data_IF_531339738610
#
_entry.id   IF_531339738610
#
_cell.length_a   1.000
_cell.length_b   1.000
_cell.length_c   1.000
_cell.angle_alpha   90.00
_cell.angle_beta   90.00
_cell.angle_gamma   90.00
#
_symmetry.space_group_name_H-M   'P 1'
#
loop_
_entity.id
_entity.type
_entity.pdbx_description
1 polymer ?
#
# COMPACT_ATOMS: atom_id res chain seq x y z
N UNK A 1 -21.07 -2.33 18.19
CA UNK A 1 -19.94 -2.36 18.56
C UNK A 1 -19.35 -2.76 17.07
N UNK A 2 -19.91 -4.00 16.07
CA UNK A 2 -19.73 -4.27 14.89
C UNK A 2 -19.59 -3.46 13.86
N UNK A 3 -20.51 -2.32 13.98
CA UNK A 3 -21.19 -1.67 12.91
C UNK A 3 -19.80 -0.24 12.97
N UNK A 4 -19.53 -0.30 14.31
CA UNK A 4 -18.28 0.89 14.70
C UNK A 4 -17.14 0.28 13.85
N UNK A 5 -16.46 -0.82 13.95
CA UNK A 5 -15.20 -1.43 13.50
C UNK A 5 -15.33 -1.65 11.94
N UNK A 6 -17.17 -2.11 11.20
CA UNK A 6 -16.66 -2.09 10.00
C UNK A 6 -16.62 -0.77 9.18
N UNK A 7 -17.35 0.41 9.99
CA UNK A 7 -17.13 2.27 9.48
C UNK A 7 -15.89 2.09 9.65
N UNK A 8 -14.98 2.20 10.09
CA UNK A 8 -13.76 2.48 10.94
C UNK A 8 -12.75 2.03 9.71
N UNK A 9 -13.12 0.53 9.18
CA UNK A 9 -11.93 -0.23 8.63
C UNK A 9 -12.63 0.62 7.00
N UNK A 10 -13.27 0.14 6.71
CA UNK A 10 -13.74 1.84 5.53
C UNK A 10 -13.26 2.66 5.24
N UNK A 11 -13.67 3.75 6.29
CA UNK A 11 -12.96 5.16 6.38
C UNK A 11 -11.38 4.84 6.48
N UNK A 12 -10.70 3.98 6.81
CA UNK A 12 -9.37 3.73 6.64
C UNK A 12 -9.22 3.98 5.08
N UNK A 13 -9.62 2.75 4.68
CA UNK A 13 -9.37 2.23 3.17
C UNK A 13 -9.93 3.75 1.78
N UNK A 14 -10.94 4.34 2.64
CA UNK A 14 -11.52 5.38 1.49
C UNK A 14 -10.19 6.51 1.57
N UNK A 15 -9.08 6.47 2.78
CA UNK A 15 -8.53 8.03 2.41
C UNK A 15 -7.78 7.53 1.26
N UNK A 16 -7.29 6.17 0.73
CA UNK A 16 -6.83 5.85 -0.40
C UNK A 16 -7.33 6.21 -1.73
N UNK A 17 -8.54 6.21 -2.07
CA UNK A 17 -9.28 6.81 -3.10
C UNK A 17 -10.01 8.28 -2.88
N UNK A 18 -9.50 9.12 -3.92
CA UNK A 18 -9.73 10.48 -3.97
C UNK A 18 -11.57 10.45 -4.42
N UNK A 19 -11.64 11.34 -3.98
CA UNK A 19 -13.27 12.00 -4.41
C UNK A 19 -14.29 10.51 -4.37
N UNK A 20 -14.08 9.77 -3.12
CA UNK A 20 -15.09 8.76 -3.30
C UNK A 20 -16.05 9.10 -2.42
N UNK A 21 -17.40 8.91 -3.23
CA UNK A 21 -18.59 9.35 -2.93
C UNK A 21 -19.27 7.98 -1.97
N UNK A 22 -19.85 8.73 -1.02
CA UNK A 22 -20.37 8.08 -0.01
C UNK A 22 -21.81 6.75 -1.14
N UNK A 23 -21.89 6.88 -1.94
CA UNK A 23 -22.88 6.40 -3.27
C UNK A 23 -21.87 5.58 -3.98
N UNK A 24 -20.87 5.57 -4.13
CA UNK A 24 -19.86 4.88 -4.90
C UNK A 24 -19.57 3.56 -4.22
N UNK A 25 -19.34 3.82 -2.31
CA UNK A 25 -19.33 2.63 -1.46
C UNK A 25 -20.23 1.95 -1.88
N UNK A 26 -20.25 1.29 -2.85
CA UNK A 26 -21.12 -0.08 -2.53
C UNK A 26 -21.75 -0.59 -1.31
N UNK A 27 -22.91 -0.69 -1.29
CA UNK A 27 -23.43 -1.12 -0.04
C UNK A 27 -23.04 -2.87 0.39
N UNK A 28 -22.52 -3.34 -0.82
CA UNK A 28 -22.28 -4.72 -0.94
C UNK A 28 -20.65 -4.83 -0.23
N UNK A 29 -19.99 -3.86 -0.08
CA UNK A 29 -18.90 -3.27 0.55
C UNK A 29 -19.03 -3.73 2.42
N UNK A 30 -19.97 -3.37 2.58
CA UNK A 30 -20.57 -3.33 4.32
C UNK A 30 -21.21 -4.66 4.29
N UNK A 31 -21.85 -4.99 3.13
CA UNK A 31 -21.89 -6.76 3.13
C UNK A 31 -20.35 -7.77 3.23
N UNK A 32 -19.71 -7.08 2.87
CA UNK A 32 -18.04 -7.73 2.93
C UNK A 32 -17.57 -7.83 1.73
N UNK A 33 -18.01 -7.36 0.85
CA UNK A 33 -17.26 -7.41 -0.89
C UNK A 33 -17.76 -6.29 -1.50
N UNK A 34 -16.85 -5.50 -2.40
CA UNK A 34 -16.60 -4.30 -2.73
C UNK A 34 -15.65 -4.28 -3.71
N UNK A 35 -16.60 -3.13 -5.23
CA UNK A 35 -15.93 -3.12 -5.96
C UNK A 35 -16.08 -1.55 -6.88
N UNK A 36 -14.75 -1.35 -7.49
CA UNK A 36 -14.42 0.49 -7.77
C UNK A 36 -14.15 0.26 -8.83
N UNK A 37 -14.71 0.80 -10.09
CA UNK A 37 -13.84 0.81 -11.39
C UNK A 37 -13.41 2.41 -11.77
N UNK A 38 -12.03 2.88 -12.17
CA UNK A 38 -11.71 3.92 -12.62
C UNK A 38 -11.35 4.53 -11.75
N UNK A 39 -10.97 4.59 -10.90
CA UNK A 39 -10.58 5.28 -9.69
C UNK A 39 -8.97 6.20 -9.52
N UNK A 40 -9.30 7.11 -9.03
CA UNK A 40 -7.97 7.89 -8.69
C UNK A 40 -7.56 7.83 -7.03
N UNK A 41 -6.28 7.66 -7.13
CA UNK A 41 -5.65 7.01 -5.70
C UNK A 41 -5.35 8.81 -5.23
N UNK A 42 -5.27 8.61 -3.67
CA UNK A 42 -4.95 9.83 -3.57
C UNK A 42 -3.15 9.88 -3.05
N UNK A 43 -2.54 10.81 -3.70
CA UNK A 43 -1.30 10.58 -4.18
C UNK A 43 -0.73 11.23 -2.80
N UNK A 44 -1.09 11.74 -1.31
CA UNK A 44 -0.64 12.26 -0.38
C UNK A 44 -0.42 11.43 0.39
N UNK A 45 -1.94 10.34 0.42
CA UNK A 45 -2.17 8.80 1.07
C UNK A 45 -1.12 7.95 0.70
N UNK A 46 -1.08 7.74 -0.44
CA UNK A 46 0.47 7.01 -1.15
C UNK A 46 1.66 7.69 -0.94
N UNK A 47 1.91 8.67 -1.22
CA UNK A 47 3.13 9.56 -0.27
C UNK A 47 4.06 9.19 1.04
N UNK A 48 3.04 9.15 1.84
CA UNK A 48 3.28 8.72 3.18
C UNK A 48 3.16 7.47 3.46
N UNK A 49 2.40 6.66 3.04
CA UNK A 49 2.44 5.55 2.95
C UNK A 49 3.82 4.31 3.10
N UNK A 50 3.94 4.94 1.61
CA UNK A 50 5.59 4.57 1.05
C UNK A 50 6.97 5.04 1.40
N UNK A 51 6.83 6.40 2.10
CA UNK A 51 7.74 7.24 3.00
C UNK A 51 8.61 7.55 1.37
N UNK A 52 7.45 7.98 0.67
CA UNK A 52 8.15 8.48 -0.37
C UNK A 52 9.15 9.41 -0.21
N UNK A 53 10.66 9.24 -0.92
CA UNK A 53 11.70 10.67 -0.64
C UNK A 53 10.94 12.05 -1.10
N UNK A 54 11.61 12.73 0.02
CA UNK A 54 10.82 13.99 -0.68
C UNK A 54 11.67 14.98 -1.71
N UNK A 55 12.16 14.44 -2.02
CA UNK A 55 12.61 15.44 -3.74
C UNK A 55 11.73 14.61 -4.90
N UNK A 56 11.10 13.34 -4.89
CA UNK A 56 9.54 12.75 -5.31
C UNK A 56 8.44 13.34 -5.13
N UNK A 57 7.34 13.79 -6.12
CA UNK A 57 5.97 13.06 -5.89
C UNK A 57 5.35 12.42 -6.74
N UNK A 58 4.21 12.08 -6.48
CA UNK A 58 3.60 11.56 -7.29
C UNK A 58 2.64 12.31 -7.71
N UNK A 59 2.40 12.46 -9.36
CA UNK A 59 1.85 13.49 -9.94
C UNK A 59 -0.01 12.61 -10.24
N UNK A 60 0.16 11.60 -10.68
CA UNK A 60 -1.19 10.80 -10.85
C UNK A 60 -0.91 9.39 -10.56
N UNK A 61 -1.97 9.27 -9.66
CA UNK A 61 -2.00 7.42 -9.39
C UNK A 61 -3.87 7.36 -9.80
N UNK A 62 -3.51 6.23 -10.80
CA UNK A 62 -4.81 5.66 -11.55
C UNK A 62 -4.97 4.22 -11.36
N UNK A 63 -6.31 3.57 -10.90
CA UNK A 63 -6.25 1.97 -10.75
C UNK A 63 -7.33 1.79 -11.69
N UNK A 64 -7.64 0.71 -12.35
CA UNK A 64 -8.25 0.45 -13.35
C UNK A 64 -9.61 0.30 -13.15
N UNK A 65 -9.49 -1.15 -11.90
CA UNK A 65 -10.65 -1.73 -11.29
C UNK A 65 -9.94 -2.01 -9.85
N UNK A 66 -10.71 -1.94 -8.87
CA UNK A 66 -10.09 -2.13 -7.61
C UNK A 66 -11.21 -2.93 -6.70
N UNK A 67 -11.35 -4.21 -6.61
CA UNK A 67 -12.05 -5.15 -6.02
C UNK A 67 -11.42 -5.54 -4.44
N UNK A 68 -12.29 -5.36 -3.38
CA UNK A 68 -12.34 -5.65 -1.80
C UNK A 68 -12.93 -7.23 -1.59
N UNK A 69 -12.40 -7.86 -0.97
CA UNK A 69 -13.24 -8.42 0.36
C UNK A 69 -12.84 -8.76 1.49
N UNK A 70 -13.62 -8.43 2.58
CA UNK A 70 -13.61 -8.30 3.55
C UNK A 70 -14.44 -9.45 4.60
N UNK A 71 -13.82 -10.23 5.07
CA UNK A 71 -14.30 -11.97 5.72
C UNK A 71 -14.86 -10.52 7.22
N UNK A 72 -16.05 -10.18 7.40
CA UNK A 72 -16.67 -9.58 8.30
C UNK A 72 -16.32 -10.41 9.98
N UNK A 73 -16.73 -11.65 9.26
CA UNK A 73 -17.08 -12.84 10.98
C UNK A 73 -15.83 -13.47 11.53
N UNK A 74 -14.68 -13.77 9.92
CA UNK A 74 -13.08 -14.23 10.70
C UNK A 74 -12.10 -12.72 10.22
N UNK A 75 -12.40 -12.04 11.01
CA UNK A 75 -11.30 -10.73 10.84
C UNK A 75 -9.65 -11.05 11.61
N UNK A 76 -10.28 -11.71 12.51
CA UNK A 76 -8.55 -12.19 13.10
C UNK A 76 -7.95 -12.97 12.66
N UNK A 77 -8.91 -14.21 11.85
CA UNK A 77 -7.97 -15.42 11.05
C UNK A 77 -7.89 -15.26 9.82
N UNK A 78 -8.46 -14.80 8.89
CA UNK A 78 -8.76 -14.56 7.41
C UNK A 78 -7.94 -12.73 7.38
N UNK A 79 -6.95 -12.45 6.01
CA UNK A 79 -6.67 -11.40 5.73
C UNK A 79 -8.39 -10.29 5.20
N UNK A 80 -8.10 -9.04 4.90
CA UNK A 80 -8.86 -8.69 4.14
C UNK A 80 -8.04 -8.44 2.65
N UNK A 81 -8.64 -9.47 1.72
CA UNK A 81 -7.95 -9.43 0.44
C UNK A 81 -8.74 -7.48 -0.48
N UNK A 82 -7.29 -7.41 -0.95
CA UNK A 82 -7.61 -6.02 -1.94
C UNK A 82 -6.99 -6.60 -3.22
N UNK A 83 -7.44 -6.57 -4.61
CA UNK A 83 -7.51 -7.21 -5.97
C UNK A 83 -7.22 -5.36 -6.94
N UNK A 84 -6.26 -4.76 -7.34
CA UNK A 84 -6.03 -3.98 -8.03
C UNK A 84 -5.79 -4.25 -9.92
N UNK A 85 -6.27 -3.29 -10.51
CA UNK A 85 -6.07 -3.97 -11.67
C UNK A 85 -5.74 -2.73 -12.11
N UNK A 86 -4.61 -2.69 -13.25
CA UNK A 86 -3.92 -1.47 -14.40
C UNK A 86 -3.82 -0.22 -13.27
N UNK A 87 -2.59 -0.34 -12.28
CA UNK A 87 -2.71 0.76 -11.68
C UNK A 87 -1.40 1.30 -12.11
N UNK A 88 -1.59 2.75 -12.71
CA UNK A 88 -0.70 3.51 -13.14
C UNK A 88 -0.14 4.62 -11.89
N UNK A 89 1.22 4.77 -11.69
CA UNK A 89 1.38 5.70 -10.72
C UNK A 89 2.63 6.89 -11.68
N UNK A 90 2.39 8.05 -11.66
CA UNK A 90 3.19 9.00 -12.28
C UNK A 90 3.76 9.67 -11.38
N UNK A 91 5.38 10.01 -10.95
CA UNK A 91 6.22 10.17 -10.25
C UNK A 91 6.85 11.25 -10.99
N UNK A 92 6.94 12.74 -10.09
CA UNK A 92 8.32 14.18 -11.02
C UNK A 92 8.98 14.03 -9.54
N UNK A 93 10.23 14.14 -10.51
CA UNK A 93 11.23 15.04 -9.51
C UNK A 93 10.77 16.70 -9.25
N UNK A 94 10.67 16.62 -7.79
CA UNK A 94 10.50 18.42 -7.22
C UNK A 94 12.13 19.45 -7.12
N UNK A 95 11.77 20.49 -7.59
CA UNK A 95 13.42 21.44 -7.43
C UNK A 95 13.11 22.22 -6.35
N UNK A 96 11.94 22.09 -5.53
CA UNK A 96 11.78 22.34 -4.31
C UNK A 96 11.21 21.41 -3.47
N UNK A 97 11.97 20.56 -2.19
CA UNK A 97 11.47 19.16 -1.65
C UNK A 97 10.61 19.55 -1.22
N UNK A 98 9.36 18.43 -0.97
CA UNK A 98 8.45 18.00 -0.35
C UNK A 98 8.18 18.71 1.09
N UNK A 99 7.51 19.33 1.58
CA UNK A 99 7.74 20.03 3.27
C UNK A 99 7.31 18.78 3.83
N UNK A 100 8.29 18.39 5.57
CA UNK A 100 8.28 17.32 5.96
C UNK A 100 7.10 17.17 6.65
N UNK A 101 6.01 18.28 6.51
CA UNK A 101 4.96 18.53 7.43
C UNK A 101 4.22 17.22 7.81
N UNK A 102 3.85 16.72 7.51
CA UNK A 102 3.39 15.17 8.12
C UNK A 102 4.39 14.05 8.43
N UNK A 103 5.58 13.86 7.91
CA UNK A 103 6.58 13.04 8.26
C UNK A 103 6.79 12.92 9.84
N UNK A 104 6.16 13.99 10.65
CA UNK A 104 5.97 13.13 12.22
C UNK A 104 4.98 12.24 11.84
N UNK A 105 5.75 11.05 12.17
CA UNK A 105 5.63 9.54 12.99
C UNK A 105 3.68 9.31 13.60
N UNK A 106 3.83 8.43 13.14
CA UNK A 106 2.32 7.77 13.48
C UNK A 106 1.54 8.00 14.13
N UNK A 107 0.84 9.24 14.07
CA UNK A 107 0.00 9.87 14.96
C UNK A 107 -0.96 10.41 14.15
N UNK A 108 -1.86 10.06 13.45
CA UNK A 108 -3.27 10.19 13.30
C UNK A 108 -3.88 10.21 14.66
N UNK A 109 -4.68 11.40 14.85
CA UNK A 109 -5.39 11.37 16.51
C UNK A 109 -5.80 10.45 16.60
N UNK A 110 -6.57 10.01 15.81
CA UNK A 110 -7.39 8.65 15.69
C UNK A 110 -6.27 7.51 16.24
N UNK A 111 -5.17 7.36 16.21
CA UNK A 111 -3.77 6.25 17.02
C UNK A 111 -4.35 6.10 18.23
N UNK A 112 -5.95 5.77 18.50
CA UNK A 112 -5.79 5.63 20.12
C UNK A 112 -5.44 4.15 19.92
N UNK A 113 -4.95 3.14 21.49
CA UNK A 113 -4.21 2.17 21.98
C UNK A 113 -4.41 1.12 20.42
N UNK A 114 -2.95 0.31 20.26
CA UNK A 114 -3.26 -0.53 19.38
C UNK A 114 -4.43 -1.36 19.39
N UNK A 115 -5.49 -1.17 18.00
CA UNK A 115 -6.58 -2.18 18.03
C UNK A 115 -7.20 -3.45 17.21
N UNK A 116 -8.39 -3.51 17.54
CA UNK A 116 -8.96 -4.62 16.37
C UNK A 116 -8.54 -4.00 15.05
N UNK A 117 -9.45 -2.80 14.56
CA UNK A 117 -8.97 -2.17 13.34
C UNK A 117 -7.27 -2.14 12.72
N UNK A 118 -6.99 -1.38 13.52
CA UNK A 118 -5.65 -1.67 13.01
C UNK A 118 -5.05 -3.13 13.15
N UNK A 119 -5.38 -3.83 13.80
CA UNK A 119 -5.00 -5.26 13.12
C UNK A 119 -5.27 -5.96 12.11
N UNK A 120 -6.65 -5.49 12.03
CA UNK A 120 -7.48 -5.86 11.10
C UNK A 120 -6.41 -5.34 9.35
N UNK A 121 -6.23 -3.90 9.62
CA UNK A 121 -5.55 -3.36 8.47
C UNK A 121 -4.08 -4.03 8.01
N UNK A 122 -3.53 -3.97 9.14
CA UNK A 122 -2.48 -4.68 9.07
C UNK A 122 -2.18 -6.28 8.26
N UNK A 123 -3.42 -6.79 8.76
CA UNK A 123 -3.60 -8.15 8.04
C UNK A 123 -4.22 -8.46 6.72
N UNK A 124 -4.08 -6.95 5.69
CA UNK A 124 -4.51 -6.70 4.11
C UNK A 124 -3.37 -7.73 3.81
N UNK A 125 -4.41 -8.12 3.10
CA UNK A 125 -3.43 -8.90 1.60
C UNK A 125 -3.83 -8.27 0.42
N UNK A 126 -2.64 -7.92 -0.31
CA UNK A 126 -2.46 -6.90 -1.77
C UNK A 126 -2.36 -7.65 -2.81
N UNK A 127 -2.85 -7.85 -3.76
CA UNK A 127 -3.07 -8.39 -5.33
C UNK A 127 -2.81 -7.27 -6.13
N UNK A 128 -1.98 -6.94 -7.29
CA UNK A 128 -1.93 -5.87 -8.77
C UNK A 128 -1.59 -7.01 -9.57
N UNK A 129 -2.52 -6.85 -10.79
CA UNK A 129 -2.44 -7.74 -11.97
C UNK A 129 -1.73 -6.96 -12.94
N UNK A 130 -1.46 -5.29 -12.55
CA UNK A 130 -0.47 -4.24 -14.01
C UNK A 130 -0.30 -3.33 -12.92
N UNK A 131 0.92 -2.96 -12.47
CA UNK A 131 1.63 -2.13 -12.13
C UNK A 131 2.42 -1.83 -12.97
N UNK A 132 2.19 0.08 -13.46
CA UNK A 132 3.50 1.09 -13.97
C UNK A 132 3.69 2.08 -13.65
N UNK A 133 5.30 1.91 -12.56
CA UNK A 133 5.49 3.18 -12.23
C UNK A 133 6.16 4.03 -13.02
N UNK A 134 6.65 5.15 -13.81
CA UNK A 134 7.15 6.11 -14.28
C UNK A 134 7.73 7.42 -13.49
N UNK A 135 8.91 7.69 -13.67
CA UNK A 135 9.97 8.42 -12.84
C UNK A 135 9.89 9.62 -14.21
N UNK A 136 9.53 11.01 -14.12
CA UNK A 136 10.05 11.77 -15.05
C UNK A 136 11.10 12.93 -14.05
N UNK A 137 11.95 13.36 -14.62
CA UNK A 137 13.06 14.47 -14.04
C UNK A 137 13.33 15.21 -14.94
N UNK A 138 14.18 15.96 -14.79
CA UNK A 138 14.67 17.29 -16.13
C UNK A 138 15.84 16.41 -16.77
N UNK A 139 16.64 15.10 -16.24
CA UNK A 139 17.88 14.82 -17.22
C UNK A 139 17.33 13.19 -17.76
N UNK A 140 16.78 12.66 -16.84
CA UNK A 140 15.99 11.59 -17.60
C UNK A 140 14.02 10.70 -17.01
N UNK A 141 14.00 9.98 -17.65
CA UNK A 141 12.97 9.36 -17.55
C UNK A 141 13.62 7.74 -17.20
N UNK A 142 12.75 7.34 -16.25
CA UNK A 142 12.42 5.92 -15.80
C UNK A 142 11.39 5.15 -15.76
N UNK A 143 10.77 4.07 -15.96
CA UNK A 143 9.58 3.37 -16.05
C UNK A 143 10.39 1.73 -15.04
N UNK A 144 9.08 1.53 -14.36
CA UNK A 144 9.20 0.13 -14.16
C UNK A 144 7.47 -0.75 -14.30
N UNK A 145 7.80 -1.42 -14.74
CA UNK A 145 6.76 -1.96 -15.09
C UNK A 145 6.68 -3.75 -14.86
N UNK A 146 5.42 -4.18 -13.81
CA UNK A 146 5.29 -5.19 -13.02
C UNK A 146 4.28 -5.56 -13.54
N UNK A 147 4.35 -7.15 -14.11
CA UNK A 147 2.88 -7.92 -14.47
C UNK A 147 1.83 -8.29 -13.62
N UNK A 148 3.00 -8.65 -12.21
CA UNK A 148 2.14 -8.75 -11.01
C UNK A 148 2.53 -8.61 -10.13
N UNK A 149 1.69 -8.01 -8.72
CA UNK A 149 2.65 -7.95 -8.01
C UNK A 149 1.58 -8.35 -6.08
N UNK A 150 2.39 -9.15 -5.52
CA UNK A 150 1.46 -10.07 -4.46
C UNK A 150 2.08 -9.33 -3.05
N UNK A 151 1.48 -8.62 -2.30
CA UNK A 151 2.33 -8.42 -0.48
C UNK A 151 0.74 -9.25 0.32
N UNK A 152 1.54 -10.42 0.96
CA UNK A 152 0.89 -10.98 2.08
C UNK A 152 1.11 -10.90 3.31
N UNK A 153 0.72 -11.52 4.24
CA UNK A 153 1.35 -11.68 5.52
C UNK A 153 2.12 -13.10 5.86
N UNK A 154 3.14 -13.16 6.25
CA UNK A 154 3.92 -14.70 6.35
C UNK A 154 4.21 -14.59 7.63
N UNK A 155 4.56 -15.79 8.49
CA UNK A 155 4.88 -16.72 9.14
C UNK A 155 6.38 -15.80 9.45
N UNK A 156 6.82 -15.64 11.00
CA UNK A 156 8.34 -15.09 11.32
C UNK A 156 9.20 -16.06 10.29
N UNK A 157 9.47 -16.86 10.15
CA UNK A 157 10.19 -17.73 8.95
C UNK A 157 10.17 -17.34 7.79
N UNK A 158 8.96 -16.52 7.47
CA UNK A 158 8.79 -15.94 6.38
C UNK A 158 8.01 -17.05 5.30
N UNK A 159 7.89 -18.18 5.80
CA UNK A 159 6.69 -19.01 5.33
C UNK A 159 5.10 -18.37 4.87
N UNK A 160 4.20 -18.44 4.03
CA UNK A 160 3.02 -18.46 3.57
C UNK A 160 2.46 -19.11 4.87
N UNK A 161 1.34 -18.72 5.11
CA UNK A 161 0.45 -19.53 6.10
C UNK A 161 -1.09 -19.05 6.10
N UNK A 162 -2.04 -19.71 6.42
CA UNK A 162 -3.51 -19.35 5.84
C UNK A 162 -4.14 -18.30 6.75
N UNK A 163 -3.80 -18.61 8.25
CA UNK A 163 -4.09 -17.84 9.57
C UNK A 163 -3.54 -16.78 9.73
N UNK A 164 -3.90 -15.60 9.97
CA UNK A 164 -3.12 -14.59 10.45
C UNK A 164 -2.99 -14.29 11.48
N UNK A 165 -3.28 -15.63 12.75
CA UNK A 165 -2.70 -15.75 13.69
C UNK A 165 -1.62 -15.74 14.26
N UNK A 166 -0.71 -16.58 13.11
CA UNK A 166 0.82 -17.19 12.90
C UNK A 166 1.60 -16.15 12.55
N UNK A 167 1.36 -15.26 11.97
CA UNK A 167 1.89 -13.96 10.85
C UNK A 167 2.33 -12.76 12.07
N UNK A 168 2.13 -13.03 13.23
CA UNK A 168 2.58 -11.66 14.34
C UNK A 168 2.97 -12.46 15.77
N UNK A 169 4.58 -11.69 16.01
CA UNK A 169 5.12 -12.07 17.29
C UNK A 169 4.64 -11.06 18.56
N UNK A 170 3.65 -11.57 19.69
CA UNK A 170 3.45 -10.02 20.72
C UNK A 170 4.66 -10.43 21.80
N UNK A 171 5.19 -9.67 22.08
CA UNK A 171 5.55 -9.55 23.66
C UNK A 171 4.28 -8.64 24.02
N UNK A 172 3.99 -9.45 25.52
CA UNK A 172 2.92 -8.56 26.46
C UNK A 172 3.73 -7.79 27.22
N UNK A 173 5.14 -8.16 27.96
CA UNK A 173 5.99 -7.98 28.67
C UNK A 173 6.61 -5.97 28.07
N UNK A 174 7.04 -6.11 26.80
CA UNK A 174 7.67 -4.82 26.70
C UNK A 174 6.54 -3.93 25.33
N UNK A 175 5.35 -4.35 25.49
CA UNK A 175 4.25 -3.55 25.05
C UNK A 175 4.37 -3.88 23.41
N UNK A 176 5.30 -5.08 22.71
CA UNK A 176 5.61 -4.36 21.21
C UNK A 176 5.09 -5.82 20.43
N UNK A 177 4.72 -5.63 19.09
CA UNK A 177 4.00 -6.73 17.84
C UNK A 177 4.91 -6.48 17.06
N UNK A 178 5.44 -7.45 16.19
CA UNK A 178 5.89 -7.71 15.06
C UNK A 178 5.07 -8.27 13.99
N UNK A 179 5.04 -7.91 13.24
CA UNK A 179 4.59 -8.61 11.88
C UNK A 179 5.57 -8.32 10.88
N UNK A 180 5.06 -9.61 9.78
CA UNK A 180 5.98 -10.46 8.68
C UNK A 180 4.75 -9.74 7.55
N UNK A 181 5.80 -9.22 6.24
CA UNK A 181 5.01 -9.43 4.91
C UNK A 181 6.14 -9.96 4.16
N UNK A 182 5.28 -10.39 3.00
CA UNK A 182 6.26 -10.89 1.78
C UNK A 182 5.72 -9.65 0.68
N UNK A 183 6.88 -9.39 -0.13
CA UNK A 183 5.81 -8.87 -1.52
C UNK A 183 6.87 -9.61 -2.52
N UNK A 184 5.84 -9.74 -3.75
CA UNK A 184 6.40 -11.42 -4.23
C UNK A 184 6.08 -10.01 -5.95
N UNK A 185 7.02 -10.04 -7.00
CA UNK A 185 6.78 -10.45 -8.50
C UNK A 185 7.64 -10.95 -8.73
N UNK A 186 6.92 -11.99 -9.90
CA UNK A 186 7.59 -13.22 -10.61
C UNK A 186 8.87 -12.13 -11.74
N UNK A 187 8.62 -11.24 -12.15
CA UNK A 187 9.13 -10.30 -13.10
C UNK A 187 9.32 -8.77 -13.06
N UNK A 188 10.41 -7.71 -13.11
CA UNK A 188 10.00 -6.70 -13.16
C UNK A 188 10.64 -6.33 -14.60
N UNK A 189 10.48 -4.89 -15.38
CA UNK A 189 11.02 -4.95 -16.39
C UNK A 189 11.35 -2.92 -15.96
N UNK A 190 12.77 -2.42 -16.01
CA UNK A 190 13.17 -1.33 -15.68
C UNK A 190 13.56 -0.59 -17.03
N UNK A 191 12.62 0.69 -17.23
CA UNK A 191 13.81 1.41 -18.41
C UNK A 191 13.78 2.28 -17.92
N UNK A 192 15.23 3.31 -18.36
CA UNK A 192 15.72 4.63 -17.75
C UNK A 192 16.73 5.07 -19.21
N UNK A 193 16.15 5.99 -19.63
CA UNK A 193 16.13 6.90 -20.99
C UNK A 193 16.56 8.37 -20.43
N UNK A 194 17.23 9.15 -21.10
CA UNK A 194 17.92 10.81 -21.08
C UNK A 194 16.77 11.61 -21.80
N UNK A 195 16.43 12.47 -21.61
CA UNK A 195 14.98 13.09 -21.77
C UNK A 195 15.50 14.23 -22.57
N UNK A 196 17.22 14.42 -23.01
CA UNK A 196 17.66 15.56 -23.41
C UNK A 196 17.46 15.16 -25.29
N UNK A 197 16.28 15.95 -25.44
CA UNK A 197 15.63 16.37 -26.95
C UNK A 197 16.75 16.22 -27.90
N UNK A 198 18.30 16.97 -27.62
CA UNK A 198 19.12 17.45 -28.40
C UNK A 198 20.61 16.36 -28.65
N UNK A 199 19.98 15.17 -27.44
CA UNK A 199 21.11 13.66 -27.77
C UNK A 199 20.30 12.96 -27.19
N UNK A 200 19.23 11.98 -28.17
CA UNK A 200 18.03 10.55 -27.44
C UNK A 200 19.05 9.63 -26.97
N UNK A 201 19.93 9.90 -25.86
CA UNK A 201 20.92 8.85 -24.64
C UNK A 201 20.50 7.35 -24.81
N UNK A 202 20.69 6.76 -25.23
CA UNK A 202 20.61 5.39 -25.07
C UNK A 202 20.61 4.82 -24.09
N UNK A 203 18.60 4.52 -24.15
CA UNK A 203 17.77 3.88 -23.32
C UNK A 203 18.66 2.47 -22.50
N UNK A 204 18.73 2.14 -21.61
CA UNK A 204 18.62 0.76 -20.56
C UNK A 204 18.22 0.45 -19.98
N UNK A 205 18.03 -0.91 -20.33
CA UNK A 205 16.91 -1.83 -19.97
C UNK A 205 17.11 -2.70 -19.43
N UNK A 206 16.45 -3.11 -18.01
CA UNK A 206 16.79 -4.34 -16.63
C UNK A 206 15.70 -5.11 -16.64
N UNK A 207 15.83 -6.48 -16.81
CA UNK A 207 14.91 -6.91 -16.53
C UNK A 207 15.39 -8.18 -15.02
N UNK A 208 14.56 -8.09 -14.55
CA UNK A 208 14.64 -8.94 -13.17
C UNK A 208 13.57 -10.00 -12.89
N UNK A 209 14.09 -11.17 -12.76
CA UNK A 209 13.07 -12.49 -12.47
C UNK A 209 13.16 -12.96 -11.02
N UNK A 210 12.12 -13.92 -10.70
CA UNK A 210 12.07 -14.34 -9.47
C UNK A 210 12.26 -13.60 -8.11
N UNK A 211 11.68 -12.01 -7.95
CA UNK A 211 11.46 -11.20 -7.30
C UNK A 211 10.76 -11.06 -5.65
N UNK A 212 11.88 -11.09 -4.73
CA UNK A 212 10.87 -11.25 -3.62
C UNK A 212 11.86 -10.09 -2.45
N UNK A 213 10.48 -9.56 -1.58
CA UNK A 213 11.21 -8.81 -0.30
C UNK A 213 10.28 -9.04 0.89
N UNK A 214 11.13 -9.51 1.61
CA UNK A 214 10.69 -9.20 3.24
C UNK A 214 10.81 -8.36 4.03
N UNK A 215 9.94 -8.31 4.60
CA UNK A 215 9.43 -6.37 5.56
C UNK A 215 9.24 -7.68 6.69
N UNK A 216 9.53 -6.76 7.57
CA UNK A 216 9.54 -7.06 9.75
C UNK A 216 9.38 -5.59 9.80
N UNK A 217 7.89 -5.18 10.63
CA UNK A 217 7.48 -3.88 10.85
C UNK A 217 7.52 -4.35 12.59
N UNK A 218 8.10 -3.41 13.18
CA UNK A 218 7.50 -3.25 14.72
C UNK A 218 6.64 -2.66 14.92
N UNK A 219 5.72 -2.40 16.05
CA UNK A 219 4.46 -1.34 16.14
C UNK A 219 4.59 -1.48 17.69
N UNK A 220 4.32 -0.25 18.68
CA UNK A 220 4.19 -0.07 19.69
C UNK A 220 2.27 -0.72 19.81
N UNK A 221 1.94 -1.65 21.52
CA UNK A 221 0.98 -1.73 21.46
C UNK A 221 0.31 -0.28 22.62
N UNK A 222 0.99 0.46 23.24
CA UNK A 222 0.22 1.48 23.55
C UNK A 222 0.60 2.58 22.86
N UNK A 223 -0.61 3.70 22.73
CA UNK A 223 -0.47 4.27 22.29
C UNK A 223 0.42 5.38 22.91
N UNK A 224 1.34 6.52 21.75
CA UNK A 224 2.25 7.25 22.70
C UNK A 224 1.81 8.31 23.44
N UNK A 225 2.06 8.11 24.82
CA UNK A 225 1.53 8.49 25.99
C UNK A 225 2.97 9.90 25.84
N UNK A 226 2.84 11.22 25.35
CA UNK A 226 3.21 12.38 25.92
C UNK A 226 2.41 12.86 26.48
#
# INVERSE_FOLDING_TARGET
MASLIKHQIIKRLSKFVKNLSANQINISTIKGEGELSSINLDERALEDVTELPTWLKIKKATCGRAFIKIPWANLKTLPIQLSLDDVIIEIETCEKLRDLQNLSSGNDPSMGKYGFTNRAIDGISLTISSLTFTIKSQGFKASVFLPTLDIYSTAPNGQKVDTLTLTRLRNTTKGHILLFKEIFWPNARIEASSTDNNSPGTSIRFIVNSCRMRISMKKNLQGAHF
#
